data_IF_330730650133
#
_entry.id   IF_330730650133
#
_cell.length_a   1.000
_cell.length_b   1.000
_cell.length_c   1.000
_cell.angle_alpha   90.00
_cell.angle_beta   90.00
_cell.angle_gamma   90.00
#
_symmetry.space_group_name_H-M   'P 1'
#
loop_
_entity.id
_entity.type
_entity.pdbx_description
1 polymer ?
#
# COMPACT_ATOMS: atom_id res chain seq x y z
N UNK A 1 -2.76 5.64 13.37
CA UNK A 1 -2.06 4.40 13.14
C UNK A 1 -2.60 3.43 11.87
N UNK A 2 -1.97 3.21 11.58
CA UNK A 2 -1.56 2.07 10.21
C UNK A 2 -2.80 0.97 10.79
N UNK A 3 -4.07 0.17 10.28
CA UNK A 3 -5.01 -0.19 10.80
C UNK A 3 -4.83 -1.39 9.68
N UNK A 4 -4.04 -2.68 10.44
CA UNK A 4 -4.40 -4.41 9.24
C UNK A 4 -3.99 -3.75 7.64
N UNK A 5 -2.73 -3.74 7.64
CA UNK A 5 -2.08 -4.14 5.97
C UNK A 5 -3.02 -5.68 5.37
N UNK A 6 -3.58 -5.76 4.58
CA UNK A 6 -3.77 -7.02 3.86
C UNK A 6 -2.66 -6.98 2.46
N UNK A 7 -2.72 -8.24 2.14
CA UNK A 7 -1.68 -8.34 0.77
C UNK A 7 -1.18 -9.63 0.40
N UNK A 8 -1.41 -9.48 -0.93
CA UNK A 8 -0.52 -10.78 -1.45
C UNK A 8 0.50 -10.73 -2.14
N UNK A 9 1.25 -11.73 -2.93
CA UNK A 9 1.98 -11.60 -3.71
C UNK A 9 1.65 -11.96 -4.76
N UNK A 10 1.92 -11.06 -6.36
CA UNK A 10 1.89 -11.77 -7.28
C UNK A 10 3.10 -12.96 -7.83
N UNK A 11 2.50 -13.98 -8.67
CA UNK A 11 4.04 -14.85 -9.59
C UNK A 11 4.99 -14.14 -9.58
N UNK A 12 4.92 -12.93 -10.36
CA UNK A 12 6.46 -11.80 -10.59
C UNK A 12 7.21 -11.42 -9.59
N UNK A 13 6.66 -11.59 -8.10
CA UNK A 13 6.93 -11.24 -7.39
C UNK A 13 7.09 -9.96 -6.56
N UNK A 14 5.76 -9.35 -7.40
CA UNK A 14 5.14 -8.12 -6.92
C UNK A 14 4.44 -8.48 -5.56
N UNK A 15 4.63 -7.49 -4.03
CA UNK A 15 3.60 -7.67 -3.08
C UNK A 15 3.12 -6.38 -3.38
N UNK A 16 1.62 -6.54 -3.01
CA UNK A 16 0.48 -5.37 -3.32
C UNK A 16 0.06 -5.59 -2.00
N UNK A 17 0.47 -4.29 -0.86
CA UNK A 17 -0.18 -4.20 0.18
C UNK A 17 -1.12 -3.34 0.18
N UNK A 18 -2.13 -3.26 0.72
CA UNK A 18 -3.74 -2.31 1.10
C UNK A 18 -3.46 -2.20 2.48
N UNK A 19 -3.81 -0.58 2.80
CA UNK A 19 -3.69 -0.43 4.44
C UNK A 19 -4.24 0.81 4.30
N UNK A 20 -5.17 0.92 6.21
CA UNK A 20 -5.48 2.38 6.06
C UNK A 20 -4.32 3.25 6.31
N UNK A 21 -4.94 4.37 6.02
CA UNK A 21 -4.63 5.75 5.96
C UNK A 21 -5.25 6.68 6.35
N UNK A 22 -5.29 7.69 7.53
CA UNK A 22 -5.50 8.83 8.21
C UNK A 22 -6.80 8.38 8.18
N UNK A 23 -7.29 7.66 9.71
CA UNK A 23 -8.09 6.93 9.58
C UNK A 23 -9.71 8.08 9.87
N UNK A 24 -9.35 8.87 10.88
CA UNK A 24 -9.95 9.71 11.48
C UNK A 24 -9.87 11.23 10.35
N UNK A 25 -9.26 11.37 9.71
CA UNK A 25 -8.54 12.98 8.56
C UNK A 25 -9.36 12.52 7.42
N UNK A 26 -8.14 11.89 6.53
CA UNK A 26 -8.01 11.92 5.37
C UNK A 26 -9.22 10.41 5.12
N UNK A 27 -9.55 9.70 5.85
CA UNK A 27 -10.33 8.17 5.68
C UNK A 27 -9.88 7.66 4.37
N UNK A 28 -8.24 7.34 3.87
CA UNK A 28 -7.92 6.68 2.26
C UNK A 28 -7.70 5.34 3.22
N UNK A 29 -8.44 4.28 2.32
CA UNK A 29 -7.50 3.05 1.72
C UNK A 29 -6.39 3.05 0.46
N UNK A 30 -4.99 2.91 0.73
CA UNK A 30 -4.17 3.09 0.05
C UNK A 30 -3.41 2.12 -0.54
N UNK A 31 -3.16 1.50 -1.41
CA UNK A 31 -2.13 0.48 -1.86
C UNK A 31 -0.69 0.85 -2.04
N UNK A 32 0.28 -0.23 -1.58
CA UNK A 32 1.73 0.01 -2.21
C UNK A 32 2.40 -1.39 -2.71
N UNK A 33 2.75 -1.08 -4.06
CA UNK A 33 3.58 -2.18 -4.71
C UNK A 33 4.76 -1.77 -4.48
N UNK A 34 5.56 -3.53 -4.15
CA UNK A 34 7.17 -3.27 -4.07
C UNK A 34 7.76 -5.01 -4.20
N UNK A 35 9.00 -4.82 -4.28
CA UNK A 35 9.27 -6.34 -4.45
C UNK A 35 10.16 -6.80 -2.97
N UNK A 36 10.28 -7.85 -2.33
CA UNK A 36 10.86 -8.58 -1.48
C UNK A 36 12.86 -7.96 -1.81
N UNK A 37 13.34 -7.91 -3.12
CA UNK A 37 14.41 -7.05 -2.99
C UNK A 37 14.43 -5.61 -2.94
N UNK A 38 13.37 -4.97 -3.11
CA UNK A 38 12.96 -3.34 -2.66
C UNK A 38 12.86 -3.06 -1.56
N UNK A 39 12.24 -4.38 -0.59
CA UNK A 39 12.29 -4.02 0.67
C UNK A 39 13.55 -4.30 1.75
N UNK A 40 14.93 -5.25 1.19
CA UNK A 40 15.93 -5.72 1.25
C UNK A 40 16.93 -4.41 1.25
N UNK A 41 16.81 -4.12 -0.78
CA UNK A 41 17.24 -2.83 -0.27
C UNK A 41 17.30 -1.71 -0.23
N UNK A 42 16.27 -1.36 0.88
CA UNK A 42 16.00 -0.33 1.41
C UNK A 42 15.19 1.22 0.25
N UNK A 43 15.20 0.52 -0.82
CA UNK A 43 15.34 1.70 -1.84
C UNK A 43 14.49 0.56 -3.26
N UNK A 44 13.56 1.59 -4.65
CA UNK A 44 13.38 1.00 -5.31
C UNK A 44 14.75 0.58 -6.37
N UNK A 45 15.11 -0.73 -6.38
CA UNK A 45 15.17 -1.91 -7.20
C UNK A 45 14.43 -2.22 -7.77
N UNK A 46 13.72 -2.16 -8.17
CA UNK A 46 12.76 -3.55 -9.11
C UNK A 46 11.80 -2.05 -9.84
N UNK A 47 11.27 -2.89 -10.72
CA UNK A 47 9.92 -1.59 -11.94
C UNK A 47 8.91 -1.62 -11.12
N UNK A 48 8.27 -2.51 -9.89
CA UNK A 48 7.16 -2.97 -9.42
C UNK A 48 6.81 -1.64 -8.32
N UNK A 49 7.70 -0.73 -7.67
CA UNK A 49 7.72 0.42 -6.93
C UNK A 49 6.75 1.18 -7.24
N UNK A 50 5.75 1.46 -6.43
CA UNK A 50 4.76 2.36 -6.36
C UNK A 50 4.40 2.62 -4.81
N UNK A 51 4.90 3.86 -4.33
CA UNK A 51 4.67 3.91 -2.77
C UNK A 51 3.27 4.70 -2.31
N UNK A 52 2.28 5.05 -3.55
CA UNK A 52 1.02 5.17 -3.32
C UNK A 52 -0.21 4.96 -4.19
N UNK A 53 -0.70 4.34 -4.12
CA UNK A 53 -2.50 4.22 -5.14
C UNK A 53 -3.37 3.97 -4.02
N UNK A 54 -4.47 5.36 -4.72
CA UNK A 54 -5.33 5.46 -3.94
C UNK A 54 -6.42 4.20 -4.51
N UNK A 55 -7.07 3.28 -3.12
CA UNK A 55 -8.32 2.56 -3.45
C UNK A 55 -9.82 2.92 -3.49
N UNK A 56 -9.36 3.65 -2.12
CA UNK A 56 -10.87 4.10 -1.57
C UNK A 56 -10.40 5.50 -0.45
N UNK A 57 -11.49 6.47 -0.55
CA UNK A 57 -11.81 7.30 0.22
C UNK A 57 -13.19 7.59 0.77
N UNK A 58 -13.46 7.51 1.76
CA UNK A 58 -14.66 7.51 2.17
C UNK A 58 -15.48 9.23 2.67
N UNK A 59 -15.98 9.43 2.08
CA UNK A 59 -17.02 10.99 2.29
C UNK A 59 -17.74 11.14 2.83
N UNK A 60 -18.31 9.96 3.64
CA UNK A 60 -19.69 10.19 4.61
C UNK A 60 -19.21 11.41 5.74
N UNK A 61 -20.36 11.94 5.80
CA UNK A 61 -20.61 12.86 6.99
C UNK A 61 -20.82 11.74 8.44
N UNK A 62 -20.69 12.37 9.64
CA UNK A 62 -20.72 11.82 10.86
C UNK A 62 -22.31 11.71 11.02
#
# INVERSE_FOLDING_TARGET
GVSYPDGVQADNGTLYIIYDYDRRGEKKILMCTFTEGDALAGRPVSGAWNPRIQVNQATGSP
#
